data_IF_126640394135
#
_entry.id   IF_126640394135
#
_cell.length_a   1.000
_cell.length_b   1.000
_cell.length_c   1.000
_cell.angle_alpha   90.00
_cell.angle_beta   90.00
_cell.angle_gamma   90.00
#
_symmetry.space_group_name_H-M   'P 1'
#
loop_
_entity.id
_entity.type
_entity.pdbx_description
1 polymer ?
#
# COMPACT_ATOMS: atom_id res chain seq x y z
N UNK A 1 2.41 22.22 10.49
CA UNK A 1 1.66 22.41 9.78
C UNK A 1 1.41 21.73 8.59
N UNK A 2 -0.15 20.83 7.95
CA UNK A 2 0.15 20.28 7.02
C UNK A 2 -0.64 21.18 5.76
N UNK A 3 -0.06 21.42 5.26
CA UNK A 3 -0.17 21.99 3.66
C UNK A 3 -1.44 20.76 2.69
N UNK A 4 -2.51 21.33 3.25
CA UNK A 4 -3.23 20.83 2.37
C UNK A 4 -3.15 20.95 1.03
N UNK A 5 -3.25 20.44 0.29
CA UNK A 5 -3.22 20.97 -1.25
C UNK A 5 -4.41 20.83 -2.07
N UNK A 6 -4.85 20.81 -2.70
CA UNK A 6 -6.17 21.01 -3.36
C UNK A 6 -6.43 19.66 -3.73
N UNK A 7 -5.47 19.11 -4.30
CA UNK A 7 -6.13 17.31 -4.06
C UNK A 7 -6.50 16.80 -3.13
N UNK A 8 -6.00 16.96 -2.10
CA UNK A 8 -6.12 16.37 -0.60
C UNK A 8 -7.72 16.97 -0.23
N UNK A 9 -8.26 17.72 -0.59
CA UNK A 9 -9.13 18.45 -0.43
C UNK A 9 -10.35 18.07 -1.43
N UNK A 10 -9.87 17.72 -2.72
CA UNK A 10 -10.89 16.76 -3.79
C UNK A 10 -11.09 15.29 -3.21
N UNK A 11 -9.76 14.94 -2.70
CA UNK A 11 -10.04 13.54 -2.85
C UNK A 11 -10.86 13.15 -1.40
N UNK A 12 -10.75 14.40 -0.15
CA UNK A 12 -11.62 13.95 0.91
C UNK A 12 -13.18 14.82 0.52
N UNK A 13 -13.53 15.34 -0.21
CA UNK A 13 -14.78 15.70 -0.79
C UNK A 13 -15.47 14.22 -1.69
N UNK A 14 -14.36 13.96 -2.96
CA UNK A 14 -14.84 12.67 -3.35
C UNK A 14 -15.05 11.39 -2.61
N UNK A 15 -14.16 11.38 -1.74
CA UNK A 15 -14.32 9.99 -0.36
C UNK A 15 -15.73 10.44 0.60
N UNK A 16 -15.97 11.44 0.71
CA UNK A 16 -17.17 11.53 1.94
C UNK A 16 -18.22 11.60 0.89
N UNK A 17 -18.68 11.74 -0.36
CA UNK A 17 -19.67 11.82 -1.21
C UNK A 17 -19.98 10.38 -2.00
N UNK A 18 -18.79 8.87 -1.78
CA UNK A 18 -18.75 7.69 -1.99
C UNK A 18 -19.38 7.50 -0.60
N UNK A 19 -19.03 7.80 0.49
CA UNK A 19 -19.67 7.44 2.06
C UNK A 19 -21.19 7.58 2.15
N UNK A 20 -21.77 8.56 1.77
CA UNK A 20 -22.51 9.20 2.17
C UNK A 20 -24.18 8.42 0.60
N UNK A 21 -23.23 7.85 -0.40
CA UNK A 21 -24.05 7.27 -1.33
C UNK A 21 -24.18 5.81 -1.14
N UNK A 22 -22.76 4.94 -0.41
CA UNK A 22 -22.73 3.43 0.20
C UNK A 22 -23.55 3.46 1.50
N UNK A 23 -24.01 4.57 2.19
CA UNK A 23 -24.57 4.31 3.16
C UNK A 23 -26.05 4.22 2.72
N UNK A 24 -26.25 5.24 2.00
CA UNK A 24 -27.75 5.43 1.46
C UNK A 24 -28.39 4.32 0.55
N UNK A 25 -27.20 3.38 -0.23
CA UNK A 25 -27.22 2.51 -0.87
C UNK A 25 -28.14 1.39 0.54
N UNK A 26 -27.11 1.00 1.27
CA UNK A 26 -27.43 -0.06 2.82
C UNK A 26 -28.65 -0.03 3.05
N UNK A 27 -28.91 1.18 3.35
CA UNK A 27 -30.24 1.87 4.26
C UNK A 27 -30.81 1.69 3.46
N UNK A 28 -31.25 1.69 2.01
CA UNK A 28 -32.18 1.33 1.24
C UNK A 28 -32.48 -0.18 0.95
N UNK A 29 -30.95 -0.68 0.66
CA UNK A 29 -30.98 -2.07 0.61
C UNK A 29 -31.88 -2.64 1.83
N UNK A 30 -31.69 -2.12 3.22
CA UNK A 30 -32.48 -2.48 4.65
C UNK A 30 -33.82 -2.73 4.57
N UNK A 31 -33.91 -1.64 4.22
CA UNK A 31 -35.58 -0.66 3.88
C UNK A 31 -36.49 -1.79 2.88
N UNK A 32 -35.86 -2.50 2.29
CA UNK A 32 -36.35 -3.01 1.02
C UNK A 32 -36.41 -4.61 1.09
N UNK A 33 -35.47 -5.04 1.84
CA UNK A 33 -35.50 -6.51 2.75
C UNK A 33 -36.42 -6.44 3.59
N UNK A 34 -36.81 -5.93 4.64
CA UNK A 34 -37.45 -5.61 5.28
C UNK A 34 -39.23 -6.27 4.98
N UNK A 35 -39.68 -5.91 3.68
CA UNK A 35 -40.77 -6.16 2.44
C UNK A 35 -40.96 -7.70 2.69
N UNK A 36 -39.96 -8.56 2.59
CA UNK A 36 -40.03 -9.50 2.07
C UNK A 36 -39.97 -10.91 3.53
N UNK A 37 -40.58 -11.43 3.97
CA UNK A 37 -40.54 -12.09 4.85
C UNK A 37 -39.72 -13.49 4.90
N UNK A 38 -38.90 -13.85 4.99
CA UNK A 38 -38.40 -15.29 5.57
C UNK A 38 -37.22 -15.88 5.41
N UNK A 39 -35.92 -16.11 5.99
CA UNK A 39 -34.84 -16.86 6.17
C UNK A 39 -33.45 -17.21 5.28
N UNK A 40 -33.02 -16.15 4.84
CA UNK A 40 -31.60 -16.69 4.38
C UNK A 40 -30.62 -15.19 4.87
N UNK A 41 -30.61 -14.60 5.54
CA UNK A 41 -29.98 -13.19 5.27
C UNK A 41 -28.89 -13.02 6.12
N UNK A 42 -29.43 -14.30 7.91
CA UNK A 42 -28.12 -13.77 8.83
C UNK A 42 -26.76 -14.30 8.34
N UNK A 43 -26.69 -15.09 7.31
CA UNK A 43 -24.87 -15.89 7.36
C UNK A 43 -24.66 -14.75 6.42
N UNK A 44 -25.15 -13.91 5.74
CA UNK A 44 -24.43 -12.68 4.94
C UNK A 44 -24.07 -11.20 5.62
N UNK A 45 -25.27 -11.31 6.74
CA UNK A 45 -24.71 -10.07 7.57
C UNK A 45 -23.75 -10.81 8.41
N UNK A 46 -23.84 -11.77 9.02
CA UNK A 46 -22.73 -12.34 9.56
C UNK A 46 -21.41 -12.46 8.59
N UNK A 47 -21.63 -12.65 7.64
CA UNK A 47 -20.21 -12.75 6.68
C UNK A 47 -19.56 -11.32 6.76
N UNK A 48 -20.44 -10.23 6.23
CA UNK A 48 -20.08 -8.92 6.20
C UNK A 48 -19.56 -8.38 7.60
N UNK A 49 -19.97 -8.69 8.88
CA UNK A 49 -19.23 -8.53 10.23
C UNK A 49 -18.21 -9.43 10.53
N UNK A 50 -17.79 -10.61 9.95
CA UNK A 50 -16.35 -11.18 10.04
C UNK A 50 -15.40 -10.76 9.22
N UNK A 51 -16.29 -9.91 7.92
CA UNK A 51 -15.04 -9.44 6.72
C UNK A 51 -14.42 -8.18 7.45
N UNK A 52 -15.19 -7.44 8.14
CA UNK A 52 -14.89 -5.89 8.62
C UNK A 52 -14.47 -6.37 10.06
N UNK A 53 -14.59 -6.88 10.89
CA UNK A 53 -13.41 -7.92 11.83
C UNK A 53 -11.89 -8.70 11.13
N UNK A 54 -12.03 -9.01 10.04
CA UNK A 54 -10.90 -9.75 9.69
C UNK A 54 -9.72 -8.41 9.01
N UNK A 55 -10.54 -7.12 8.50
CA UNK A 55 -10.25 -5.78 7.85
C UNK A 55 -9.21 -5.17 8.75
N UNK A 56 -10.26 -4.61 9.90
CA UNK A 56 -9.69 -4.77 11.28
C UNK A 56 -8.67 -5.23 11.48
N UNK A 57 -8.91 -6.00 12.24
CA UNK A 57 -7.27 -7.02 12.52
C UNK A 57 -6.51 -7.04 11.30
N UNK A 58 -6.39 -6.82 10.17
CA UNK A 58 -5.68 -7.41 9.45
C UNK A 58 -4.51 -5.91 9.55
N UNK A 59 -5.03 -4.45 9.46
CA UNK A 59 -4.06 -3.68 9.88
C UNK A 59 -4.26 -3.31 11.38
N UNK A 60 -4.36 -3.96 12.68
CA UNK A 60 -4.35 -3.58 14.23
C UNK A 60 -2.78 -4.67 14.60
N UNK A 61 -1.95 -5.05 13.76
CA UNK A 61 -1.04 -6.10 13.61
C UNK A 61 0.23 -4.36 14.14
N UNK A 62 0.84 -4.73 14.45
CA UNK A 62 1.71 -3.11 14.36
C UNK A 62 2.72 -3.70 13.03
N UNK A 63 3.25 -2.87 12.02
CA UNK A 63 3.82 -3.29 11.59
C UNK A 63 5.18 -3.08 12.14
N UNK A 64 5.87 -4.08 12.65
CA UNK A 64 6.91 -4.54 12.64
C UNK A 64 7.94 -3.46 11.53
N UNK A 65 8.28 -2.36 12.10
CA UNK A 65 9.26 -1.74 10.96
C UNK A 65 10.50 -3.17 11.09
N UNK A 66 10.59 -3.32 9.47
CA UNK A 66 11.86 -3.86 8.88
C UNK A 66 13.03 -2.48 9.40
N UNK A 67 13.84 -3.26 10.20
CA UNK A 67 14.90 -2.64 10.42
C UNK A 67 15.55 -2.56 9.61
N UNK A 68 16.36 -1.25 9.48
CA UNK A 68 17.18 -0.80 7.92
C UNK A 68 18.10 -2.13 7.28
N UNK A 69 17.87 -2.51 6.09
CA UNK A 69 19.17 -3.03 5.78
C UNK A 69 20.54 -2.90 6.00
N UNK A 70 21.33 -3.21 6.29
CA UNK A 70 22.75 -2.73 6.73
C UNK A 70 22.93 -2.74 5.09
N UNK A 71 24.34 -1.29 5.31
CA UNK A 71 24.88 -1.48 4.06
C UNK A 71 25.26 -2.07 3.38
N UNK A 72 24.76 -2.92 2.12
CA UNK A 72 25.40 -3.98 1.56
C UNK A 72 26.07 -3.77 0.58
N UNK A 73 26.34 -2.41 0.20
CA UNK A 73 27.66 -2.03 -0.54
C UNK A 73 28.68 -2.99 -0.44
N UNK A 74 29.30 -3.65 0.43
CA UNK A 74 30.54 -4.42 0.22
C UNK A 74 30.00 -5.90 -0.20
N UNK A 75 29.06 -6.06 0.10
CA UNK A 75 28.40 -7.70 -0.08
C UNK A 75 27.89 -7.12 -1.89
N UNK A 76 27.71 -6.03 -2.45
CA UNK A 76 27.45 -5.96 -4.03
C UNK A 76 29.06 -6.66 -4.59
N UNK A 77 30.07 -5.39 -3.89
CA UNK A 77 31.25 -5.26 -4.58
C UNK A 77 32.10 -6.64 -4.32
N UNK A 78 31.91 -7.29 -3.66
CA UNK A 78 32.30 -8.89 -3.23
C UNK A 78 31.77 -10.26 -3.99
N UNK A 79 30.82 -10.04 -4.79
CA UNK A 79 30.14 -11.38 -6.00
C UNK A 79 31.65 -10.87 -6.99
N UNK A 80 31.31 -12.51 -7.15
CA UNK A 80 32.36 -12.50 -8.85
C UNK A 80 31.10 -12.41 -9.80
N UNK A 81 31.32 -12.48 -11.16
CA UNK A 81 30.72 -12.40 -12.36
C UNK A 81 29.51 -13.15 -12.32
N UNK A 82 29.62 -14.14 -12.21
CA UNK A 82 28.68 -15.13 -12.11
C UNK A 82 27.68 -15.06 -11.11
N UNK A 83 27.56 -15.24 -9.81
CA UNK A 83 27.11 -14.84 -8.70
C UNK A 83 26.33 -13.46 -9.22
N UNK A 84 26.74 -12.31 -9.27
CA UNK A 84 26.36 -11.07 -9.76
C UNK A 84 25.23 -11.46 -11.00
N UNK A 85 25.58 -12.17 -11.73
CA UNK A 85 24.87 -12.65 -13.41
C UNK A 85 23.38 -13.67 -12.54
N UNK A 86 24.02 -14.42 -11.46
CA UNK A 86 22.58 -15.16 -10.90
C UNK A 86 21.39 -14.43 -10.04
N UNK A 87 22.14 -13.12 -9.60
CA UNK A 87 21.26 -12.19 -8.79
C UNK A 87 20.77 -11.15 -9.41
N UNK A 88 21.16 -10.70 -10.47
CA UNK A 88 20.36 -9.67 -11.01
C UNK A 88 20.32 -9.55 -12.16
N UNK A 89 20.80 -11.11 -12.74
CA UNK A 89 20.59 -11.34 -14.27
C UNK A 89 21.29 -10.57 -15.12
N UNK A 90 22.37 -9.89 -14.74
CA UNK A 90 23.36 -8.91 -16.12
C UNK A 90 24.29 -9.15 -15.54
N UNK A 91 25.23 -8.73 -16.36
CA UNK A 91 27.17 -8.45 -16.70
C UNK A 91 27.34 -7.52 -15.32
N UNK A 92 28.23 -7.61 -14.32
CA UNK A 92 28.36 -6.31 -13.54
C UNK A 92 28.57 -4.61 -13.90
N UNK A 93 29.23 -4.91 -15.07
CA UNK A 93 29.45 -3.92 -16.12
C UNK A 93 28.58 -3.14 -16.63
N UNK A 94 27.33 -3.70 -17.01
CA UNK A 94 26.36 -3.62 -17.72
C UNK A 94 25.60 -2.96 -16.53
N UNK A 95 25.75 -3.16 -14.84
CA UNK A 95 24.84 -2.73 -13.90
C UNK A 95 25.46 -1.44 -13.81
N UNK A 96 26.51 -1.14 -13.92
CA UNK A 96 26.99 0.62 -13.35
C UNK A 96 27.09 1.05 -14.36
N UNK A 97 27.21 0.64 -15.57
CA UNK A 97 26.70 1.54 -16.71
C UNK A 97 25.01 2.16 -16.38
N UNK A 98 24.07 1.58 -16.31
CA UNK A 98 23.04 1.51 -15.99
C UNK A 98 22.49 2.40 -14.63
N UNK A 99 23.27 2.17 -13.59
CA UNK A 99 23.71 2.74 -12.61
C UNK A 99 23.94 4.36 -12.62
N UNK A 100 24.67 4.54 -13.35
CA UNK A 100 25.09 5.87 -13.73
C UNK A 100 24.59 6.38 -14.67
N UNK A 101 23.41 5.89 -15.23
CA UNK A 101 22.28 7.01 -16.25
C UNK A 101 20.89 6.93 -15.21
N UNK A 102 21.10 6.08 -14.20
CA UNK A 102 19.84 6.36 -13.44
C UNK A 102 19.88 7.31 -12.22
N UNK A 103 21.16 7.27 -11.45
CA UNK A 103 21.62 7.90 -9.99
C UNK A 103 21.34 9.12 -9.77
N UNK A 104 21.14 9.87 -10.97
CA UNK A 104 20.49 11.56 -10.85
C UNK A 104 18.95 11.51 -11.34
N UNK A 105 17.95 10.70 -11.33
CA UNK A 105 17.23 10.47 -12.27
C UNK A 105 16.06 10.90 -10.60
N UNK A 106 15.38 11.78 -11.02
CA UNK A 106 14.39 11.67 -9.55
C UNK A 106 13.15 10.72 -9.51
N UNK A 107 12.79 10.60 -10.40
CA UNK A 107 12.00 9.05 -10.48
C UNK A 107 12.19 8.04 -9.73
N UNK A 108 13.55 7.60 -9.83
CA UNK A 108 14.60 6.62 -9.05
C UNK A 108 14.81 6.81 -7.78
N UNK A 109 14.81 8.27 -7.39
CA UNK A 109 14.50 8.53 -6.02
C UNK A 109 13.64 9.14 -4.86
N UNK A 110 13.24 7.82 -4.39
CA UNK A 110 11.94 7.10 -3.42
C UNK A 110 11.95 8.38 -2.11
N UNK A 111 13.18 8.80 -1.95
CA UNK A 111 13.31 10.25 -0.45
C UNK A 111 13.57 8.49 0.45
N UNK A 112 13.72 7.94 0.38
CA UNK A 112 12.71 6.85 1.75
C UNK A 112 14.38 6.93 2.89
N UNK A 113 15.05 6.72 2.31
CA UNK A 113 16.67 6.91 3.27
C UNK A 113 16.80 8.74 3.51
N UNK A 114 16.05 9.60 3.39
CA UNK A 114 16.21 11.30 3.80
C UNK A 114 15.50 10.59 5.44
N UNK A 115 16.34 10.72 6.23
CA UNK A 115 15.90 10.76 7.86
C UNK A 115 15.17 12.51 7.87
N UNK A 116 13.94 11.65 7.95
CA UNK A 116 12.99 13.51 8.51
C UNK A 116 13.41 13.29 9.84
N UNK A 117 14.34 14.03 10.38
CA UNK A 117 14.33 14.79 11.72
C UNK A 117 13.11 15.16 12.17
N UNK A 118 12.13 14.69 13.07
CA UNK A 118 11.62 15.51 13.84
C UNK A 118 11.77 15.98 14.88
#
# INVERSE_FOLDING_TARGET
MPCQTKQGLTIAQMTQQIQHQVDGAILNYLLNDSNNESTKDSNLEDAIVALILLKKQRYHTPHTRLDRNPDNSAYLFSLNDSQFKQKFRMLQPFFFRLFNEIKGHPVFHNQSNILKSF
#
